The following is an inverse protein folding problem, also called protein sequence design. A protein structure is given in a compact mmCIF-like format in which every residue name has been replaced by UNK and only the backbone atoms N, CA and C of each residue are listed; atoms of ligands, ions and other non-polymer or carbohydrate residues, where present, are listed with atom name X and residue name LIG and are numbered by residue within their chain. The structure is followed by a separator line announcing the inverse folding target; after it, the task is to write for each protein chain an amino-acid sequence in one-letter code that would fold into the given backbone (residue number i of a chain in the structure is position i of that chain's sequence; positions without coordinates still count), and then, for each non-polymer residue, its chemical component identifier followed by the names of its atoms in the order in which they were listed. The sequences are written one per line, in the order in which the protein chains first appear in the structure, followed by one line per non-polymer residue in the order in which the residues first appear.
data_IF_738812204166
#
_entry.id   IF_738812204166
#
_cell.length_a   1.000
_cell.length_b   1.000
_cell.length_c   1.000
_cell.angle_alpha   90.00
_cell.angle_beta   90.00
_cell.angle_gamma   90.00
#
_symmetry.space_group_name_H-M   'P 1'
#
loop_
_entity.id
_entity.type
_entity.pdbx_description
1 polymer ?
#
# COMPACT_ATOMS: atom_id res chain seq x y z
N UNK A 1 3.00 -13.61 -17.33
CA UNK A 1 3.93 -14.55 -16.46
C UNK A 1 5.28 -14.21 -16.59
N UNK A 2 6.06 -14.86 -17.61
CA UNK A 2 7.56 -14.64 -17.19
C UNK A 2 7.91 -13.25 -17.06
N UNK A 3 7.08 -12.05 -18.23
CA UNK A 3 7.37 -10.40 -18.76
C UNK A 3 7.09 -9.70 -17.09
N UNK A 4 6.16 -10.03 -16.48
CA UNK A 4 5.37 -9.79 -15.65
C UNK A 4 6.38 -10.04 -14.28
N UNK A 5 6.83 -11.64 -14.09
CA UNK A 5 7.98 -11.77 -12.83
C UNK A 5 8.94 -10.89 -12.66
N UNK A 6 9.82 -10.65 -14.42
CA UNK A 6 11.15 -9.59 -14.87
C UNK A 6 10.85 -8.60 -14.56
N UNK A 7 9.42 -8.08 -14.71
CA UNK A 7 9.15 -6.63 -14.60
C UNK A 7 9.01 -6.43 -12.65
N UNK A 8 8.40 -7.52 -11.86
CA UNK A 8 8.21 -7.79 -10.72
C UNK A 8 9.61 -7.65 -10.06
N UNK A 9 10.59 -8.22 -10.47
CA UNK A 9 12.01 -8.66 -9.85
C UNK A 9 12.55 -7.47 -10.43
N UNK A 10 12.54 -6.38 -10.87
CA UNK A 10 13.05 -5.41 -11.75
C UNK A 10 13.22 -4.28 -10.62
N UNK A 11 11.31 -4.18 -10.25
CA UNK A 11 11.16 -3.50 -9.19
C UNK A 11 11.44 -3.44 -8.15
N UNK A 12 11.81 -4.26 -7.19
CA UNK A 12 11.89 -4.54 -6.05
C UNK A 12 13.68 -4.73 -5.89
N UNK A 13 14.23 -4.79 -6.87
CA UNK A 13 15.60 -4.25 -6.75
C UNK A 13 16.50 -2.60 -6.73
N UNK A 14 14.97 -1.92 -7.04
CA UNK A 14 15.37 -0.42 -7.00
C UNK A 14 14.96 0.93 -6.06
N UNK A 15 15.25 -0.09 -4.93
CA UNK A 15 15.01 0.67 -3.98
C UNK A 15 14.96 0.69 -2.20
N UNK A 16 15.96 0.62 -1.22
CA UNK A 16 15.28 0.07 0.03
C UNK A 16 16.12 0.93 1.33
N UNK A 17 16.20 2.60 0.66
CA UNK A 17 16.39 3.56 1.92
C UNK A 17 15.47 4.67 1.33
N UNK A 18 14.45 5.21 2.79
CA UNK A 18 13.70 6.25 2.65
C UNK A 18 13.72 7.89 2.13
N UNK A 19 14.10 7.60 0.64
CA UNK A 19 15.38 8.69 -0.21
C UNK A 19 14.38 8.68 -1.09
N UNK A 20 12.96 8.50 -1.71
CA UNK A 20 12.39 8.58 -2.93
C UNK A 20 12.35 6.77 -3.62
N UNK A 21 11.30 5.94 -3.67
CA UNK A 21 10.87 4.73 -4.23
C UNK A 21 10.56 5.29 -5.18
N UNK A 22 11.01 5.31 -6.66
CA UNK A 22 11.02 6.24 -7.64
C UNK A 22 10.62 5.19 -8.08
N UNK A 23 9.31 4.09 -8.37
CA UNK A 23 8.73 3.56 -9.14
C UNK A 23 8.26 4.16 -10.75
N UNK A 24 8.32 3.82 -11.97
CA UNK A 24 8.08 4.40 -13.06
C UNK A 24 6.22 4.03 -13.21
N UNK A 25 5.72 5.05 -13.01
CA UNK A 25 3.83 4.84 -13.53
C UNK A 25 3.89 3.89 -13.95
N UNK A 26 3.97 4.29 -15.13
CA UNK A 26 4.10 3.65 -16.32
C UNK A 26 4.61 1.55 -16.47
N UNK A 27 5.57 1.17 -15.62
CA UNK A 27 5.65 0.17 -14.41
C UNK A 27 4.98 -0.57 -14.06
N UNK A 28 4.10 0.22 -12.97
CA UNK A 28 3.56 -0.31 -12.15
C UNK A 28 2.24 -0.38 -12.43
N UNK A 29 1.93 0.31 -14.00
CA UNK A 29 0.81 0.28 -14.42
C UNK A 29 0.31 -0.77 -15.50
N UNK A 30 1.17 -1.40 -15.59
CA UNK A 30 1.71 -2.72 -16.31
C UNK A 30 1.19 -3.62 -15.84
N UNK A 31 1.40 -3.87 -14.61
CA UNK A 31 1.38 -5.10 -13.47
C UNK A 31 -0.11 -5.64 -13.48
N UNK A 32 -0.48 -6.89 -12.61
CA UNK A 32 -1.62 -7.04 -12.98
C UNK A 32 -1.86 -7.02 -11.71
N UNK A 33 -3.49 -6.78 -11.25
CA UNK A 33 -3.40 -6.98 -9.84
C UNK A 33 -2.84 -7.63 -8.52
N UNK A 34 -2.75 -8.78 -8.97
CA UNK A 34 -1.87 -9.62 -7.88
C UNK A 34 -0.80 -9.31 -7.85
N UNK A 35 0.10 -9.43 -8.44
CA UNK A 35 1.26 -8.71 -9.32
C UNK A 35 1.78 -7.55 -8.46
N UNK A 36 0.81 -6.37 -8.39
CA UNK A 36 1.57 -5.23 -7.40
C UNK A 36 0.70 -5.52 -6.39
N UNK A 37 -0.41 -6.20 -5.67
CA UNK A 37 -0.08 -6.41 -4.60
C UNK A 37 1.53 -7.41 -3.89
N UNK A 38 1.61 -7.91 -4.40
CA UNK A 38 2.80 -8.43 -4.14
C UNK A 38 3.92 -7.80 -3.90
N UNK A 39 4.09 -7.09 -5.42
CA UNK A 39 5.19 -5.42 -5.38
C UNK A 39 5.14 -4.69 -3.39
N UNK A 40 3.72 -4.47 -3.22
CA UNK A 40 3.22 -3.85 -1.86
C UNK A 40 3.88 -4.33 -0.97
N UNK A 41 3.04 -5.81 -0.59
CA UNK A 41 3.62 -6.66 0.33
C UNK A 41 5.19 -6.84 0.31
N UNK A 42 5.90 -6.81 -0.86
CA UNK A 42 7.65 -7.17 -0.76
C UNK A 42 8.09 -5.70 -0.04
N UNK A 43 7.41 -4.74 -0.65
CA UNK A 43 7.43 -3.33 -0.03
C UNK A 43 7.74 -2.96 1.04
N UNK A 44 6.81 -3.68 2.22
CA UNK A 44 6.19 -3.31 3.08
C UNK A 44 7.23 -4.33 4.54
N UNK A 45 7.62 -5.72 3.17
CA UNK A 45 8.23 -6.94 4.30
C UNK A 45 9.94 -6.08 4.36
N UNK A 46 10.26 -5.44 3.15
CA UNK A 46 11.61 -4.55 2.90
C UNK A 46 11.44 -3.86 4.33
N UNK A 47 10.23 -3.13 4.24
CA UNK A 47 10.51 -2.37 6.29
C UNK A 47 10.28 -2.59 7.39
N UNK A 48 10.91 -4.05 7.45
CA UNK A 48 10.61 -4.70 8.23
C UNK A 48 9.43 -5.40 8.94
N UNK A 49 8.25 -5.15 8.52
CA UNK A 49 7.17 -5.96 8.84
C UNK A 49 7.22 -7.74 8.32
N UNK A 50 6.44 -8.32 9.51
CA UNK A 50 5.71 -9.48 8.52
C UNK A 50 4.68 -8.78 7.87
N UNK A 51 4.57 -9.77 6.39
CA UNK A 51 3.06 -8.83 5.78
C UNK A 51 2.35 -10.78 5.52
N UNK A 52 1.11 -10.55 6.01
CA UNK A 52 -0.24 -11.77 5.64
C UNK A 52 -0.69 -11.24 4.76
N UNK A 53 -1.25 -12.22 3.62
CA UNK A 53 -2.23 -11.85 2.71
C UNK A 53 -3.49 -11.79 3.53
N UNK A 54 -4.47 -11.09 3.37
CA UNK A 54 -5.74 -11.56 3.93
C UNK A 54 -6.47 -12.24 3.68
N UNK A 55 -6.94 -13.35 4.60
CA UNK A 55 -7.51 -14.56 4.56
C UNK A 55 -8.87 -13.92 4.18
N UNK A 56 -10.37 -14.62 3.33
CA UNK A 56 -11.49 -14.41 3.88
C UNK A 56 -12.50 -13.82 5.10
N UNK A 57 -11.33 -14.04 5.73
CA UNK A 57 -11.58 -13.43 7.25
C UNK A 57 -11.46 -12.04 7.36
N UNK A 58 -10.90 -11.04 6.46
CA UNK A 58 -10.18 -9.75 6.90
C UNK A 58 -11.51 -8.82 5.76
N UNK A 59 -12.29 -8.13 6.41
CA UNK A 59 -13.67 -7.27 5.95
C UNK A 59 -13.46 -5.96 5.46
N UNK A 60 -13.91 -5.66 4.69
CA UNK A 60 -13.56 -4.16 4.15
C UNK A 60 -12.44 -3.92 3.02
N UNK A 61 -12.10 -4.58 2.41
CA UNK A 61 -11.07 -4.77 1.07
C UNK A 61 -9.68 -4.45 1.69
N UNK A 62 -9.38 -5.44 2.46
CA UNK A 62 -8.38 -4.98 3.10
C UNK A 62 -7.29 -6.47 2.36
N UNK A 63 -6.23 -6.60 1.62
CA UNK A 63 -5.69 -7.29 0.88
C UNK A 63 -4.49 -8.26 1.58
N UNK A 64 -3.73 -6.98 2.31
CA UNK A 64 -2.82 -7.62 3.10
C UNK A 64 -2.80 -6.98 4.69
N UNK A 65 -2.20 -7.68 5.84
CA UNK A 65 -2.12 -7.16 7.52
C UNK A 65 -0.65 -7.49 7.46
N UNK A 66 0.16 -6.31 7.69
CA UNK A 66 0.97 -6.50 8.00
C UNK A 66 1.62 -5.89 9.92
N UNK A 67 2.37 -6.63 10.16
CA UNK A 67 2.67 -6.23 11.68
C UNK A 67 4.17 -6.43 11.86
N UNK A 68 4.27 -5.39 12.75
CA UNK A 68 6.14 -5.01 13.07
C UNK A 68 6.33 -4.79 14.38
N UNK A 69 6.79 -6.27 15.11
CA UNK A 69 7.12 -6.18 16.07
C UNK A 69 8.34 -5.13 16.55
N UNK A 70 8.12 -4.49 17.83
CA UNK A 70 9.13 -3.80 18.56
C UNK A 70 9.52 -4.21 19.55
N UNK A 71 10.36 -3.35 20.52
CA UNK A 71 10.81 -4.04 22.17
C UNK A 71 10.02 -4.61 23.20
N UNK A 72 8.80 -3.46 22.61
CA UNK A 72 7.25 -3.49 23.73
C UNK A 72 6.75 -3.26 23.42
N UNK A 73 5.90 -3.45 22.30
CA UNK A 73 4.55 -3.70 21.74
C UNK A 73 4.54 -3.81 20.04
N UNK A 74 3.41 -4.60 19.41
CA UNK A 74 3.19 -4.88 17.84
C UNK A 74 2.67 -3.80 17.27
N UNK A 75 2.67 -3.14 16.20
CA UNK A 75 2.13 -2.32 15.64
C UNK A 75 1.90 -3.15 14.41
N UNK A 76 0.38 -3.56 14.60
CA UNK A 76 -0.44 -3.86 13.32
C UNK A 76 -1.15 -2.76 12.19
N UNK A 77 -1.02 -2.87 11.10
CA UNK A 77 -1.08 -2.16 9.94
C UNK A 77 -1.81 -3.21 9.15
N UNK A 78 -3.32 -2.49 8.65
CA UNK A 78 -3.94 -2.68 7.63
C UNK A 78 -3.64 -2.32 5.90
N UNK A 79 -3.80 -3.26 5.29
CA UNK A 79 -3.44 -2.36 3.82
C UNK A 79 -4.56 -2.67 2.83
N UNK A 80 -5.14 -1.78 2.25
CA UNK A 80 -5.78 -1.97 1.13
C UNK A 80 -4.97 -1.56 -0.76
N UNK A 81 -5.12 -2.24 -1.30
CA UNK A 81 -4.25 -2.20 -2.92
C UNK A 81 -5.44 -1.53 -3.61
N UNK A 82 -5.15 -0.67 -4.25
CA UNK A 82 -5.72 -0.78 -5.57
C UNK A 82 -5.31 -0.26 -6.42
N UNK A 83 -5.59 -1.11 -7.65
CA UNK A 83 -4.76 -2.02 -9.08
C UNK A 83 -4.96 -0.76 -9.90
N UNK A 84 -3.96 -0.70 -10.94
CA UNK A 84 -3.88 -0.06 -12.08
C UNK A 84 -5.24 -0.22 -12.55
N UNK A 85 -5.61 1.14 -12.85
CA UNK A 85 -6.75 1.35 -13.49
C UNK A 85 -8.22 1.61 -12.33
N UNK A 86 -7.90 1.10 -11.66
CA UNK A 86 -8.71 1.67 -10.06
C UNK A 86 -8.87 2.81 -9.61
N UNK A 87 -10.14 3.48 -9.37
CA UNK A 87 -10.80 4.75 -8.67
C UNK A 87 -10.61 4.66 -7.72
N UNK A 88 -10.00 5.75 -6.82
CA UNK A 88 -10.38 6.03 -5.26
C UNK A 88 -10.83 7.07 -5.45
N UNK A 89 -11.72 7.39 -4.57
CA UNK A 89 -12.51 8.05 -3.47
C UNK A 89 -12.66 8.94 -2.10
N UNK A 90 -12.90 9.61 -1.51
CA UNK A 90 -12.88 9.77 -0.75
C UNK A 90 -13.80 8.94 0.68
N UNK A 91 -14.71 8.10 -0.51
CA UNK A 91 -15.17 6.91 0.37
C UNK A 91 -14.33 5.94 0.64
N UNK A 92 -13.53 5.46 -0.20
CA UNK A 92 -12.46 4.78 -0.22
C UNK A 92 -11.17 4.55 0.74
N UNK A 93 -11.40 6.21 1.44
CA UNK A 93 -10.76 6.49 2.91
C UNK A 93 -10.80 6.60 4.41
N UNK A 94 -12.46 6.39 4.09
CA UNK A 94 -13.40 6.26 5.11
C UNK A 94 -13.76 4.32 4.85
N UNK A 95 -13.61 3.57 4.01
CA UNK A 95 -13.79 2.35 4.02
C UNK A 95 -12.69 2.00 4.66
N UNK A 96 -11.43 2.21 4.37
CA UNK A 96 -10.12 1.56 4.87
C UNK A 96 -10.17 1.91 6.75
N UNK A 97 -10.75 3.01 6.93
CA UNK A 97 -10.48 3.81 8.08
C UNK A 97 -11.28 2.79 8.98
N UNK A 98 -12.78 2.37 8.48
CA UNK A 98 -13.70 1.41 8.79
C UNK A 98 -12.70 0.33 9.00
N UNK A 99 -12.10 -0.33 8.13
CA UNK A 99 -11.95 -1.76 8.21
C UNK A 99 -10.63 -2.01 8.95
N UNK A 100 -9.60 -0.56 9.31
CA UNK A 100 -8.73 -0.63 9.90
C UNK A 100 -9.34 -0.93 11.75
N UNK A 101 -10.16 0.35 11.98
CA UNK A 101 -11.19 -0.26 13.22
C UNK A 101 -11.56 -1.47 13.43
N UNK A 102 -12.15 -2.08 12.50
CA UNK A 102 -12.54 -3.77 12.97
C UNK A 102 -12.08 -4.48 13.18
N UNK A 103 -10.47 -4.61 12.30
CA UNK A 103 -9.17 -5.29 12.43
C UNK A 103 -8.61 -4.97 13.40
N UNK A 104 -8.91 -3.53 14.40
CA UNK A 104 -8.15 -3.55 15.51
C UNK A 104 -6.47 -2.87 15.16
N UNK A 105 -6.35 -2.79 14.08
CA UNK A 105 -5.16 -2.00 13.83
C UNK A 105 -4.73 -0.59 14.07
N UNK A 106 -3.59 -0.47 14.27
CA UNK A 106 -3.14 0.95 15.06
C UNK A 106 -3.26 1.98 13.98
N UNK A 107 -2.98 1.39 12.91
CA UNK A 107 -2.91 2.53 11.26
C UNK A 107 -3.41 1.80 10.01
N UNK A 108 -3.52 2.30 8.75
CA UNK A 108 -3.64 1.88 7.83
C UNK A 108 -3.30 2.14 6.52
N UNK A 109 -2.86 1.30 5.48
CA UNK A 109 -2.17 1.88 3.89
C UNK A 109 -3.05 2.28 3.24
N UNK A 110 -3.44 2.80 2.12
CA UNK A 110 -4.17 2.53 1.04
C UNK A 110 -3.07 3.17 -0.04
N UNK A 111 -2.34 1.90 -1.10
CA UNK A 111 -1.84 1.58 -1.90
C UNK A 111 -2.59 1.78 -3.23
N UNK A 112 -1.49 2.05 -3.99
CA UNK A 112 -2.38 2.50 -5.43
C UNK A 112 -0.96 2.25 -6.24
N UNK A 113 -0.99 2.30 -7.82
CA UNK A 113 -0.19 2.99 -8.92
C UNK A 113 0.09 4.66 -9.04
N UNK A 114 -1.01 4.98 -9.27
CA UNK A 114 -1.13 6.53 -9.59
C UNK A 114 -0.98 7.37 -8.70
N UNK A 115 -0.83 8.43 -8.46
CA UNK A 115 -1.21 9.44 -7.19
C UNK A 115 -2.23 9.85 -7.41
N UNK A 116 -2.76 10.09 -6.14
CA UNK A 116 -3.94 10.44 -5.15
C UNK A 116 -4.55 11.97 -5.68
N UNK A 117 -5.35 11.90 -5.68
CA UNK A 117 -6.34 13.20 -6.15
C UNK A 117 -6.32 14.34 -4.68
N UNK A 118 -6.20 15.57 -4.64
CA UNK A 118 -6.06 16.39 -3.13
C UNK A 118 -7.14 16.30 -2.17
N UNK A 119 -8.56 16.29 -2.90
CA UNK A 119 -9.41 15.85 -1.53
C UNK A 119 -8.59 14.54 -0.96
N UNK A 120 -8.69 13.76 -1.68
CA UNK A 120 -8.67 12.54 -1.12
C UNK A 120 -7.00 12.32 -0.08
N UNK A 121 -6.15 13.65 -0.84
CA UNK A 121 -4.87 13.14 0.49
C UNK A 121 -5.65 14.46 1.91
N UNK A 122 -6.37 15.09 1.23
CA UNK A 122 -6.84 16.31 2.83
C UNK A 122 -7.47 15.43 3.71
N UNK A 123 -8.44 14.33 3.25
CA UNK A 123 -9.40 13.13 3.68
C UNK A 123 -8.12 12.64 4.82
N UNK A 124 -7.35 12.12 4.47
CA UNK A 124 -6.70 10.90 4.74
C UNK A 124 -5.56 12.05 5.93
N UNK A 125 -4.61 13.13 5.70
CA UNK A 125 -4.16 13.91 6.01
C UNK A 125 -5.56 14.10 8.04
N UNK A 126 -6.54 14.60 7.56
CA UNK A 126 -7.43 14.97 8.83
C UNK A 126 -7.74 14.04 9.52
N UNK A 127 -8.10 12.34 9.13
CA UNK A 127 -8.07 11.19 9.85
C UNK A 127 -6.97 11.22 10.39
N UNK A 128 -5.32 11.54 10.34
CA UNK A 128 -4.22 11.19 10.55
C UNK A 128 -3.78 9.58 10.81
N UNK A 129 -4.45 8.42 10.67
CA UNK A 129 -4.39 6.78 10.81
C UNK A 129 -4.20 6.35 9.50
N UNK A 130 -4.82 6.85 8.22
CA UNK A 130 -4.41 6.43 6.68
C UNK A 130 -3.29 7.05 6.38
N UNK A 131 -2.20 6.36 5.85
CA UNK A 131 -1.36 6.50 5.20
C UNK A 131 -1.20 6.35 3.43
N UNK A 132 -0.71 7.20 2.96
CA UNK A 132 -0.75 7.10 1.47
C UNK A 132 0.14 7.00 0.58
N UNK A 133 -0.03 5.43 -0.18
CA UNK A 133 1.15 5.14 -0.73
C UNK A 133 0.75 4.93 -2.29
N UNK A 134 1.62 6.10 -2.91
CA UNK A 134 1.23 6.01 -4.22
C UNK A 134 2.91 5.88 -5.18
N UNK A 135 2.74 5.44 -6.41
CA UNK A 135 3.66 5.20 -7.59
C UNK A 135 3.69 6.35 -8.33
N UNK A 136 4.99 6.92 -8.27
CA UNK A 136 5.76 7.86 -8.96
C UNK A 136 6.56 8.77 -8.59
N UNK A 137 7.05 10.14 -9.38
CA UNK A 137 7.86 10.88 -8.89
C UNK A 137 7.83 11.85 -8.03
N UNK A 138 7.66 11.72 -6.88
CA UNK A 138 7.60 12.64 -5.54
C UNK A 138 9.39 13.29 -5.80
N UNK A 139 8.97 15.18 -6.22
CA UNK A 139 10.06 15.89 -5.98
C UNK A 139 9.24 16.40 -5.00
N UNK A 140 9.74 16.25 -3.50
CA UNK A 140 9.73 16.94 -2.33
C UNK A 140 10.08 18.53 -2.93
N UNK A 141 8.48 19.06 -3.01
CA UNK A 141 8.79 20.72 -2.98
C UNK A 141 8.92 21.28 -1.15
#
# INVERSE_FOLDING_TARGET
MAEDEALFNSLLNRGSSWGEIRWGLDDLNRLSPADFELVIGALITAEGYEVEYAGPTVEGGIDLVARKSGLIRTKTTVISVTPPGGTVTSATINQVEHARTINGAGHAILARPAPFETDVRALATDIGTVELLAGGIYSNV
#
